data_IF_353312115268
#
_entry.id   IF_353312115268
#
_cell.length_a   1.000
_cell.length_b   1.000
_cell.length_c   1.000
_cell.angle_alpha   90.00
_cell.angle_beta   90.00
_cell.angle_gamma   90.00
#
_symmetry.space_group_name_H-M   'P 1'
#
loop_
_entity.id
_entity.type
_entity.pdbx_description
1 polymer ?
#
# COMPACT_ATOMS: atom_id res chain seq x y z
N UNK A 1 17.16 4.20 -7.53
CA UNK A 1 17.68 2.87 -6.66
C UNK A 1 18.04 3.35 -5.79
N UNK A 2 18.54 4.26 -5.31
CA UNK A 2 19.57 4.57 -3.79
C UNK A 2 18.76 4.88 -2.79
N UNK A 3 17.52 5.39 -2.91
CA UNK A 3 16.89 5.99 -1.36
C UNK A 3 16.20 4.87 -1.19
N UNK A 4 15.72 4.15 -2.11
CA UNK A 4 14.35 2.59 -2.04
C UNK A 4 15.60 1.54 -1.09
N UNK A 5 17.08 1.43 -1.87
CA UNK A 5 17.83 0.43 -1.34
C UNK A 5 18.68 0.86 -0.03
N UNK A 6 18.59 1.81 0.31
CA UNK A 6 19.11 2.78 1.55
C UNK A 6 18.69 2.11 2.58
N UNK A 7 19.70 2.01 4.01
CA UNK A 7 19.97 0.89 5.13
C UNK A 7 18.87 1.45 5.81
N UNK A 8 18.70 2.61 5.99
CA UNK A 8 17.52 3.42 6.82
C UNK A 8 15.76 3.04 6.29
N UNK A 9 15.90 3.57 5.08
CA UNK A 9 14.95 2.95 4.09
C UNK A 9 13.92 1.20 4.58
N UNK A 10 15.28 0.72 4.50
CA UNK A 10 15.08 -1.20 4.71
C UNK A 10 14.25 -1.45 5.84
N UNK A 11 15.46 -1.00 7.07
CA UNK A 11 14.65 -0.75 8.24
C UNK A 11 13.66 -0.43 8.61
N UNK A 12 13.11 0.58 8.44
CA UNK A 12 11.66 1.19 8.35
C UNK A 12 10.77 0.49 7.87
N UNK A 13 11.10 -0.14 6.39
CA UNK A 13 10.04 -1.11 6.12
C UNK A 13 9.68 -2.35 6.54
N UNK A 14 10.69 -2.64 7.30
CA UNK A 14 10.76 -3.91 8.17
C UNK A 14 9.71 -3.62 9.39
N UNK A 15 10.06 -2.79 9.98
CA UNK A 15 9.52 -2.30 11.38
C UNK A 15 7.91 -2.27 11.10
N UNK A 16 7.58 -1.47 9.95
CA UNK A 16 6.25 -1.18 9.66
C UNK A 16 5.52 -2.63 9.28
N UNK A 17 5.96 -3.25 8.43
CA UNK A 17 5.36 -4.52 8.34
C UNK A 17 5.64 -5.79 9.45
N UNK A 18 6.91 -5.37 10.53
CA UNK A 18 6.56 -6.30 11.74
C UNK A 18 5.07 -6.10 12.62
N UNK A 19 5.22 -4.67 12.57
CA UNK A 19 3.65 -3.99 13.48
C UNK A 19 2.89 -4.28 12.64
N UNK A 20 2.52 -4.55 11.48
CA UNK A 20 0.76 -4.87 10.45
C UNK A 20 0.53 -5.85 11.16
N UNK A 21 -0.60 -6.20 11.23
CA UNK A 21 -1.65 -7.77 11.57
C UNK A 21 -1.34 -8.85 10.37
N UNK A 22 -1.00 -8.75 9.73
CA UNK A 22 -0.65 -9.36 8.60
C UNK A 22 0.65 -9.99 8.87
N UNK A 23 1.81 -9.39 9.69
CA UNK A 23 3.09 -10.09 9.54
C UNK A 23 3.50 -11.51 9.66
N UNK A 24 2.26 -11.94 10.15
CA UNK A 24 2.64 -13.88 10.47
C UNK A 24 1.92 -14.47 9.26
N UNK A 25 1.39 -13.82 8.27
CA UNK A 25 0.38 -14.50 7.23
C UNK A 25 1.28 -14.61 6.62
N UNK A 26 1.41 -16.22 5.89
CA UNK A 26 2.20 -16.77 4.63
C UNK A 26 1.51 -16.06 3.32
N UNK A 27 2.81 -16.12 2.31
CA UNK A 27 2.46 -16.12 1.37
C UNK A 27 1.85 -17.26 0.51
N UNK A 28 2.51 -17.47 -0.82
CA UNK A 28 2.60 -19.04 -1.26
C UNK A 28 3.95 -19.23 -0.99
N UNK A 29 4.99 -18.50 0.05
CA UNK A 29 6.06 -19.54 0.74
C UNK A 29 5.45 -19.53 2.46
N UNK A 30 5.82 -20.56 2.73
CA UNK A 30 5.56 -20.05 4.36
C UNK A 30 6.17 -19.80 5.32
N UNK A 31 6.90 -18.43 4.73
CA UNK A 31 7.80 -17.36 5.10
C UNK A 31 6.91 -16.55 6.20
N UNK A 32 7.30 -15.88 7.53
CA UNK A 32 7.19 -14.78 8.01
C UNK A 32 7.99 -13.99 8.69
N UNK A 33 7.67 -12.48 8.91
CA UNK A 33 8.40 -11.85 8.78
C UNK A 33 9.65 -11.73 9.59
N UNK A 34 9.77 -12.82 10.69
CA UNK A 34 10.63 -13.49 11.28
C UNK A 34 11.53 -14.04 10.66
N UNK A 35 11.45 -15.04 9.60
CA UNK A 35 12.30 -15.66 8.47
C UNK A 35 13.35 -14.97 8.00
N UNK A 36 12.74 -13.93 7.50
CA UNK A 36 13.57 -13.17 6.44
C UNK A 36 14.59 -11.94 6.76
N UNK A 37 14.37 -11.32 8.47
CA UNK A 37 15.59 -10.74 9.01
C UNK A 37 16.33 -11.80 9.93
N UNK A 38 15.92 -12.96 9.97
CA UNK A 38 17.32 -13.12 10.88
C UNK A 38 17.37 -12.68 12.56
N UNK A 39 18.21 -12.58 13.30
CA UNK A 39 19.15 -12.01 14.41
C UNK A 39 19.51 -10.92 13.47
N UNK A 40 20.01 -10.75 12.50
CA UNK A 40 21.38 -9.62 11.86
C UNK A 40 20.75 -8.81 11.05
N UNK A 41 20.63 -7.53 11.69
CA UNK A 41 20.30 -6.57 10.53
C UNK A 41 20.65 -6.64 8.70
N UNK A 42 22.22 -7.12 8.71
CA UNK A 42 23.10 -7.37 8.11
C UNK A 42 22.51 -7.78 6.66
N UNK A 43 21.75 -9.33 6.99
CA UNK A 43 21.09 -10.40 6.02
C UNK A 43 20.50 -9.66 5.80
N UNK A 44 19.25 -8.90 6.24
CA UNK A 44 17.85 -8.40 5.73
C UNK A 44 18.38 -7.40 5.11
N UNK A 45 18.85 -6.49 4.80
CA UNK A 45 20.04 -5.47 3.88
C UNK A 45 20.03 -5.61 2.50
N UNK A 46 21.22 -6.97 2.64
CA UNK A 46 22.01 -7.31 1.54
C UNK A 46 20.74 -8.15 0.44
N UNK A 47 19.87 -8.97 1.54
CA UNK A 47 18.84 -9.83 1.10
C UNK A 47 17.89 -8.92 0.04
N UNK A 48 17.69 -7.77 0.93
CA UNK A 48 16.46 -6.61 0.24
C UNK A 48 17.27 -6.03 -1.23
N UNK A 49 18.83 -5.76 -1.06
CA UNK A 49 19.12 -5.22 -2.14
C UNK A 49 19.33 -6.35 -3.32
N UNK A 50 19.68 -7.92 -3.18
CA UNK A 50 20.12 -8.49 -3.93
C UNK A 50 18.69 -8.88 -4.74
N UNK A 51 17.59 -8.98 -4.07
CA UNK A 51 16.70 -9.49 -4.95
C UNK A 51 15.98 -7.93 -5.79
N UNK A 52 16.60 -7.02 -5.18
CA UNK A 52 15.95 -5.70 -5.92
C UNK A 52 16.67 -5.38 -7.10
N UNK A 53 18.18 -6.21 -7.48
CA UNK A 53 18.84 -6.43 -8.40
C UNK A 53 18.26 -6.99 -9.25
N UNK A 54 17.63 -8.45 -9.36
CA UNK A 54 17.31 -9.00 -9.98
C UNK A 54 15.73 -9.45 -9.72
N UNK A 55 14.85 -8.54 -9.68
CA UNK A 55 13.38 -8.84 -8.85
C UNK A 55 12.76 -9.19 -9.94
N UNK A 56 12.68 -10.89 -9.28
CA UNK A 56 10.85 -11.65 -10.07
C UNK A 56 9.94 -11.89 -8.75
N UNK A 57 8.77 -10.88 -9.12
CA UNK A 57 8.55 -11.15 -7.89
C UNK A 57 7.81 -12.74 -7.71
N UNK A 58 7.29 -13.06 -6.61
CA UNK A 58 6.56 -13.99 -6.16
C UNK A 58 4.77 -14.36 -6.81
N UNK A 59 4.37 -15.03 -7.03
CA UNK A 59 2.70 -15.72 -7.06
C UNK A 59 2.45 -14.67 -5.85
N UNK A 60 1.15 -14.13 -6.34
CA UNK A 60 0.48 -14.09 -5.16
C UNK A 60 -0.82 -14.39 -4.28
N UNK A 61 -1.25 -15.29 -3.61
CA UNK A 61 -2.31 -16.31 -3.10
C UNK A 61 -2.97 -15.44 -2.72
N UNK A 62 -4.69 -16.31 -3.95
CA UNK A 62 -5.46 -15.56 -3.70
C UNK A 62 -6.64 -16.32 -2.15
N UNK A 63 -6.93 -15.44 -1.56
CA UNK A 63 -7.49 -15.71 -0.26
C UNK A 63 -9.28 -15.21 -0.65
N UNK A 64 -10.37 -15.73 -0.48
CA UNK A 64 -12.06 -14.94 -1.00
C UNK A 64 -12.08 -14.40 0.38
N UNK A 65 -12.71 -13.11 1.09
CA UNK A 65 -12.75 -12.72 2.06
C UNK A 65 -14.40 -12.20 1.57
N UNK A 66 -15.36 -12.48 2.74
CA UNK A 66 -17.02 -11.99 2.62
C UNK A 66 -16.86 -10.59 2.80
N UNK A 67 -17.61 -9.90 1.72
CA UNK A 67 -18.18 -8.52 1.85
C UNK A 67 -19.42 -7.65 2.80
N UNK A 68 -19.20 -6.94 3.37
CA UNK A 68 -20.13 -6.63 4.32
C UNK A 68 -21.48 -6.54 3.74
N UNK A 69 -22.20 -6.46 2.82
CA UNK A 69 -23.53 -6.58 1.90
C UNK A 69 -23.33 -8.03 1.01
N UNK A 70 -22.69 -8.70 1.04
CA UNK A 70 -22.99 -10.08 0.41
C UNK A 70 -22.22 -10.44 -0.58
N UNK A 71 -21.45 -11.33 -1.30
CA UNK A 71 -20.54 -11.69 -2.21
C UNK A 71 -18.93 -11.75 -1.27
N UNK A 72 -18.45 -12.44 -2.57
CA UNK A 72 -17.05 -11.94 -2.07
C UNK A 72 -16.11 -11.70 -2.78
N UNK A 73 -14.58 -11.00 -1.87
CA UNK A 73 -13.39 -10.25 -2.39
C UNK A 73 -12.64 -11.24 -2.43
N UNK A 74 -12.07 -11.13 -3.73
CA UNK A 74 -10.68 -11.84 -4.03
C UNK A 74 -9.90 -11.40 -3.41
N UNK A 75 -8.76 -10.97 -2.31
CA UNK A 75 -8.09 -10.60 -2.12
C UNK A 75 -6.36 -11.62 -2.23
N UNK A 76 -5.66 -10.68 -2.37
CA UNK A 76 -4.21 -10.83 -3.12
C UNK A 76 -3.39 -10.98 -2.46
N UNK A 77 -2.91 -12.07 -1.24
CA UNK A 77 -2.02 -11.81 -0.42
C UNK A 77 -0.19 -12.00 -0.83
N UNK A 78 0.17 -11.29 -1.22
CA UNK A 78 1.61 -11.18 -1.15
C UNK A 78 2.55 -12.12 -0.30
N UNK A 79 3.80 -12.77 -1.23
CA UNK A 79 4.94 -13.40 -0.19
C UNK A 79 5.55 -11.77 0.78
N UNK A 80 6.14 -12.16 1.98
CA UNK A 80 6.12 -10.94 3.20
C UNK A 80 7.61 -10.37 2.28
N UNK A 81 8.43 -11.40 1.19
CA UNK A 81 9.74 -10.14 1.12
C UNK A 81 9.35 -10.14 -0.10
N UNK A 82 7.99 -9.58 -0.74
CA UNK A 82 7.52 -9.17 -2.20
C UNK A 82 6.76 -7.92 -1.27
N UNK A 83 6.05 -8.10 -0.20
CA UNK A 83 5.75 -6.85 0.70
C UNK A 83 6.54 -5.87 1.43
N UNK A 84 8.00 -6.29 1.61
CA UNK A 84 8.68 -5.53 2.06
C UNK A 84 9.27 -4.99 1.06
N UNK A 85 9.50 -5.52 0.26
CA UNK A 85 9.91 -4.41 -1.21
C UNK A 85 8.89 -3.63 -1.88
N UNK A 86 7.59 -3.93 -1.68
CA UNK A 86 6.75 -3.11 -1.97
C UNK A 86 6.85 -1.96 -0.79
N UNK A 87 6.83 -2.05 0.28
CA UNK A 87 7.19 -1.31 1.42
C UNK A 87 8.11 -0.09 1.28
N UNK A 88 9.24 -1.06 0.73
CA UNK A 88 10.47 0.37 0.83
C UNK A 88 10.64 1.01 -0.65
N UNK A 89 9.31 1.07 -1.79
CA UNK A 89 8.89 1.46 -2.85
C UNK A 89 8.07 2.52 -2.72
N UNK A 90 6.78 2.43 -1.82
CA UNK A 90 6.12 3.25 -0.85
C UNK A 90 6.71 4.20 0.01
N UNK A 91 7.31 4.26 0.73
CA UNK A 91 8.23 4.78 1.43
C UNK A 91 8.87 5.78 1.13
N UNK A 92 9.23 5.66 -0.49
CA UNK A 92 10.06 6.68 -1.66
C UNK A 92 9.09 7.27 -1.90
N UNK A 93 7.96 6.87 -2.97
CA UNK A 93 6.78 7.48 -3.54
C UNK A 93 5.89 8.20 -2.76
N UNK A 94 5.91 7.84 -1.79
CA UNK A 94 4.55 8.42 -0.74
C UNK A 94 4.54 9.94 -0.58
N UNK A 95 6.21 10.41 0.31
CA UNK A 95 6.30 12.11 -0.20
C UNK A 95 6.17 12.31 -1.59
N UNK A 96 6.45 11.90 -2.35
CA UNK A 96 6.44 12.72 -3.97
C UNK A 96 5.17 12.68 -4.51
N UNK A 97 4.46 11.57 -4.12
CA UNK A 97 2.54 11.88 -4.36
C UNK A 97 1.86 12.65 -3.57
N UNK A 98 2.35 13.16 -2.10
CA UNK A 98 1.29 13.56 -1.58
C UNK A 98 1.95 15.33 -1.65
N UNK A 99 3.03 15.72 -2.20
CA UNK A 99 3.07 17.20 -3.02
C UNK A 99 2.06 17.28 -4.12
N UNK A 100 1.36 15.86 -4.75
CA UNK A 100 1.11 16.37 -6.14
C UNK A 100 -0.29 16.30 -5.95
N UNK A 101 -1.23 15.09 -5.06
CA UNK A 101 -2.12 15.23 -4.87
C UNK A 101 -2.70 16.22 -4.21
N UNK A 102 -4.27 16.06 -5.35
CA UNK A 102 -5.48 17.13 -5.29
C UNK A 102 -5.73 16.89 -3.52
N UNK A 103 -6.11 18.45 -2.93
CA UNK A 103 -6.41 19.01 -1.61
C UNK A 103 -7.41 18.38 -1.08
N UNK A 104 -8.46 18.17 -1.64
CA UNK A 104 -9.59 17.02 -1.23
C UNK A 104 -9.65 15.87 -1.86
N UNK A 105 -8.80 15.23 -1.90
CA UNK A 105 -8.04 13.60 -1.84
C UNK A 105 -8.33 13.60 -0.10
N UNK A 106 -8.84 12.66 0.25
CA UNK A 106 -8.53 12.30 1.44
C UNK A 106 -8.26 10.55 1.70
N UNK A 107 -8.51 9.61 0.57
CA UNK A 107 -8.16 8.15 0.87
C UNK A 107 -6.65 7.65 1.08
N UNK A 108 -6.63 6.73 1.70
CA UNK A 108 -5.07 6.44 1.38
C UNK A 108 -3.63 6.95 1.66
N UNK A 109 -4.50 8.23 2.45
CA UNK A 109 -3.19 9.63 2.49
C UNK A 109 -2.49 9.28 3.96
N UNK A 110 -1.32 10.00 4.65
CA UNK A 110 -1.07 10.33 5.86
C UNK A 110 -1.86 11.63 6.06
N UNK A 111 -1.74 11.70 7.32
CA UNK A 111 -2.60 12.40 8.38
C UNK A 111 -4.01 13.22 7.61
N UNK A 112 -4.66 12.15 6.57
CA UNK A 112 -5.88 12.55 6.80
C UNK A 112 -6.91 11.14 6.47
N UNK A 113 -7.96 11.88 6.70
CA UNK A 113 -8.96 10.30 6.85
C UNK A 113 -10.61 10.79 6.78
N UNK A 114 -11.68 9.79 7.09
CA UNK A 114 -12.95 10.00 6.83
C UNK A 114 -13.29 11.35 7.42
N UNK A 115 -12.73 11.38 8.61
CA UNK A 115 -13.11 12.66 9.43
C UNK A 115 -13.09 14.19 8.88
N UNK A 116 -11.96 14.88 8.13
CA UNK A 116 -11.70 15.52 7.01
C UNK A 116 -12.67 15.31 5.51
N UNK A 117 -12.90 14.04 5.25
CA UNK A 117 -13.84 14.30 4.37
C UNK A 117 -15.06 14.70 4.58
N UNK A 118 -15.51 14.54 5.62
CA UNK A 118 -17.00 15.06 6.05
C UNK A 118 -16.73 16.52 6.40
N UNK A 119 -15.63 16.45 7.73
CA UNK A 119 -16.01 18.04 7.92
C UNK A 119 -15.91 19.25 6.85
N UNK A 120 -15.45 19.10 5.56
CA UNK A 120 -15.55 19.23 4.10
C UNK A 120 -16.50 19.54 3.48
N UNK A 121 -17.51 18.09 3.16
CA UNK A 121 -18.81 17.89 3.03
C UNK A 121 -19.82 18.92 3.85
N UNK A 122 -19.92 19.12 5.23
CA UNK A 122 -20.34 19.92 5.91
C UNK A 122 -20.25 21.66 5.78
N UNK A 123 -19.43 21.69 5.77
CA UNK A 123 -18.16 23.12 4.90
C UNK A 123 -19.04 23.56 3.87
N UNK A 124 -19.19 22.77 3.04
CA UNK A 124 -19.85 22.54 1.55
C UNK A 124 -21.58 22.46 1.53
N UNK A 125 -22.03 21.86 2.28
CA UNK A 125 -23.31 22.15 2.75
C UNK A 125 -23.73 23.23 3.47
N UNK A 126 -22.97 23.70 4.54
CA UNK A 126 -23.52 24.78 5.52
C UNK A 126 -23.33 26.20 4.95
N UNK A 127 -21.82 26.21 4.34
CA UNK A 127 -21.85 27.35 4.09
C UNK A 127 -21.61 27.87 2.51
N UNK A 128 -21.45 27.16 1.87
CA UNK A 128 -21.94 27.58 0.18
C UNK A 128 -23.16 27.05 0.09
N UNK A 129 -23.80 26.58 0.73
CA UNK A 129 -25.61 26.25 0.67
C UNK A 129 -25.62 25.19 -0.38
N UNK A 130 -24.95 24.14 -1.23
CA UNK A 130 -24.72 23.19 -1.81
C UNK A 130 -25.86 22.22 -0.96
N UNK A 131 -26.44 22.18 -1.85
CA UNK A 131 -28.06 21.11 -1.48
C UNK A 131 -28.40 19.71 -2.36
N UNK A 132 -27.28 19.78 -3.23
CA UNK A 132 -27.29 18.50 -4.17
C UNK A 132 -25.89 17.84 -4.25
N UNK A 133 -25.99 16.11 -4.27
CA UNK A 133 -24.81 15.78 -3.80
C UNK A 133 -25.07 14.45 -5.49
N UNK A 134 -23.71 14.64 -5.86
CA UNK A 134 -23.53 13.53 -6.91
C UNK A 134 -22.87 12.65 -6.58
N UNK A 135 -23.35 11.18 -6.05
CA UNK A 135 -22.43 9.93 -5.83
C UNK A 135 -22.20 9.68 -6.48
N UNK A 136 -20.57 9.37 -6.80
CA UNK A 136 -19.80 8.40 -8.04
C UNK A 136 -19.16 7.20 -6.82
N UNK A 137 -19.04 6.01 -7.59
CA UNK A 137 -18.40 4.86 -7.49
C UNK A 137 -18.07 4.34 -8.72
N UNK A 138 -16.54 3.49 -8.41
CA UNK A 138 -15.73 3.37 -9.37
C UNK A 138 -15.93 1.64 -9.41
N UNK A 139 -16.84 0.57 -10.60
CA UNK A 139 -16.82 -0.69 -10.15
C UNK A 139 -15.87 -1.59 -10.56
N UNK A 140 -14.81 -2.23 -9.41
CA UNK A 140 -14.20 -3.01 -9.45
C UNK A 140 -12.72 -2.19 -9.78
N UNK A 141 -12.63 -1.01 -9.06
CA UNK A 141 -11.55 -0.23 -9.14
C UNK A 141 -10.05 -0.93 -9.13
N UNK A 142 -9.57 -1.85 -7.99
CA UNK A 142 -8.50 -2.21 -8.02
C UNK A 142 -8.16 -3.59 -9.19
N UNK A 143 -9.45 -4.07 -9.91
CA UNK A 143 -8.98 -4.85 -11.03
C UNK A 143 -8.81 -4.09 -12.35
N UNK A 144 -9.20 -3.48 -12.85
CA UNK A 144 -9.31 -2.59 -13.69
C UNK A 144 -8.68 -1.86 -14.01
N UNK A 145 -7.43 -1.64 -13.16
CA UNK A 145 -6.54 -0.30 -13.02
C UNK A 145 -5.30 -1.27 -14.71
N UNK A 146 -5.75 0.14 -15.38
CA UNK A 146 -5.17 -0.39 -16.91
C UNK A 146 -3.42 0.08 -16.69
N UNK A 147 -2.36 -0.88 -16.66
CA UNK A 147 -0.99 -0.83 -16.20
C UNK A 147 -0.25 0.21 -17.49
N UNK A 148 -0.58 0.07 -18.47
CA UNK A 148 0.22 1.55 -19.28
C UNK A 148 -0.20 2.58 -19.23
N UNK A 149 -1.56 2.61 -18.96
CA UNK A 149 -1.24 4.03 -18.42
C UNK A 149 -1.60 4.10 -16.95
N UNK A 150 -1.23 3.50 -16.00
CA UNK A 150 -0.40 3.93 -14.24
C UNK A 150 0.82 3.96 -14.76
N UNK A 151 1.66 3.39 -15.18
CA UNK A 151 3.41 3.71 -15.34
C UNK A 151 3.83 4.56 -16.20
N UNK A 152 2.71 5.92 -17.09
CA UNK A 152 3.01 6.95 -17.65
C UNK A 152 2.68 8.02 -16.72
N UNK A 153 2.02 7.52 -15.13
CA UNK A 153 1.61 8.88 -14.37
C UNK A 153 2.61 8.54 -13.32
N UNK A 154 3.87 7.73 -12.96
CA UNK A 154 4.54 7.25 -12.15
C UNK A 154 5.79 8.36 -13.09
#
# INVERSE_FOLDING_TARGET
MQYITSRENILLAYRNIKKNRGSKTKGVNQSTILSVAGENPKVLISYVRNRLDWFTPHPVRRVEIPKPNGGMRPLGIPTIEDRLIQQCILQVLEPICEAKFYAHSYGFRPNRGTRDAIARANFLTSRNNFQFVVDIDIKGFFDHVNHAKLLKQI
#
